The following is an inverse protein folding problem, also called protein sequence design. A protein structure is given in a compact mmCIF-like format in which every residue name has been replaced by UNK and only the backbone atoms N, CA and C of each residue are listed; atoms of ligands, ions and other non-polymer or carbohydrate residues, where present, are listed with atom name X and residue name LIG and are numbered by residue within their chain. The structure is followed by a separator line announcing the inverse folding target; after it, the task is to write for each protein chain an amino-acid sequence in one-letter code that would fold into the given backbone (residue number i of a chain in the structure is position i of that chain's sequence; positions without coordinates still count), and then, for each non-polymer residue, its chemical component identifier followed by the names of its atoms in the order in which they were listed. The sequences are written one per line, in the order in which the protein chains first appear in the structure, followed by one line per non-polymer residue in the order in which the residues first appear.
data_IF_147211137624
#
_entry.id   IF_147211137624
#
_cell.length_a   1.000
_cell.length_b   1.000
_cell.length_c   1.000
_cell.angle_alpha   90.00
_cell.angle_beta   90.00
_cell.angle_gamma   90.00
#
_symmetry.space_group_name_H-M   'P 1'
#
loop_
_entity.id
_entity.type
_entity.pdbx_description
1 polymer ?
2 non-polymer ?
3 water ?
#
# COMPACT_ATOMS: atom_id res chain seq x y z
N UNK A 4 -15.89 -12.02 16.35
CA UNK A 4 -14.90 -12.85 15.70
C UNK A 4 -14.62 -12.34 14.30
N UNK A 5 -13.60 -12.90 13.66
CA UNK A 5 -13.22 -12.51 12.32
C UNK A 5 -14.06 -13.22 11.22
N UNK A 6 -14.83 -14.28 11.56
CA UNK A 6 -15.69 -15.00 10.60
C UNK A 6 -17.00 -14.24 10.42
N UNK A 7 -17.35 -13.91 9.16
CA UNK A 7 -18.61 -13.25 8.85
C UNK A 7 -19.47 -14.26 8.09
N UNK A 8 -20.68 -14.54 8.57
CA UNK A 8 -21.57 -15.49 7.88
C UNK A 8 -22.13 -14.88 6.59
N UNK A 9 -22.39 -15.67 5.51
CA UNK A 9 -22.97 -15.09 4.28
C UNK A 9 -24.26 -14.30 4.52
N UNK A 10 -25.03 -14.67 5.59
CA UNK A 10 -26.30 -13.98 5.90
C UNK A 10 -26.07 -12.59 6.49
N UNK A 11 -24.84 -12.28 6.91
CA UNK A 11 -24.51 -10.96 7.50
C UNK A 11 -23.99 -9.96 6.45
N UNK A 12 -24.01 -10.35 5.18
CA UNK A 12 -23.55 -9.49 4.09
C UNK A 12 -24.60 -9.39 3.00
N UNK A 13 -24.73 -8.21 2.42
CA UNK A 13 -25.58 -7.96 1.26
C UNK A 13 -24.69 -7.27 0.22
N UNK A 14 -24.71 -7.77 -1.03
CA UNK A 14 -23.96 -7.17 -2.13
C UNK A 14 -24.88 -6.21 -2.83
N UNK A 15 -24.48 -4.94 -2.92
CA UNK A 15 -25.32 -3.89 -3.51
C UNK A 15 -24.91 -3.54 -4.94
N UNK A 16 -23.66 -3.17 -5.14
CA UNK A 16 -23.18 -2.69 -6.44
C UNK A 16 -21.75 -3.13 -6.69
N UNK A 17 -21.45 -3.53 -7.93
CA UNK A 17 -20.09 -3.88 -8.34
C UNK A 17 -19.36 -2.56 -8.47
N UNK A 18 -18.21 -2.44 -7.82
CA UNK A 18 -17.43 -1.22 -7.86
C UNK A 18 -16.14 -1.38 -8.67
N UNK A 19 -15.74 -2.64 -8.91
CA UNK A 19 -14.55 -2.93 -9.69
C UNK A 19 -14.11 -4.37 -9.72
N UNK A 20 -13.04 -4.63 -10.50
CA UNK A 20 -12.41 -5.93 -10.67
C UNK A 20 -10.93 -5.84 -10.33
N UNK A 21 -10.56 -6.38 -9.18
CA UNK A 21 -9.19 -6.39 -8.68
C UNK A 21 -8.37 -7.53 -9.22
N UNK A 22 -7.22 -7.82 -8.57
CA UNK A 22 -6.31 -8.90 -8.96
C UNK A 22 -6.95 -10.27 -8.68
N UNK A 23 -7.53 -10.44 -7.46
CA UNK A 23 -8.14 -11.67 -7.02
C UNK A 23 -9.59 -11.90 -7.44
N UNK A 24 -10.25 -10.88 -7.98
CA UNK A 24 -11.64 -11.02 -8.42
C UNK A 24 -12.40 -9.72 -8.47
N UNK A 25 -13.64 -9.74 -7.98
CA UNK A 25 -14.51 -8.57 -7.97
C UNK A 25 -14.48 -7.83 -6.64
N UNK A 26 -14.82 -6.54 -6.67
CA UNK A 26 -14.99 -5.70 -5.51
C UNK A 26 -16.41 -5.16 -5.58
N UNK A 27 -17.18 -5.29 -4.46
CA UNK A 27 -18.54 -4.78 -4.38
C UNK A 27 -18.71 -3.82 -3.23
N UNK A 28 -19.64 -2.88 -3.39
CA UNK A 28 -20.08 -2.02 -2.30
C UNK A 28 -21.23 -2.84 -1.70
N UNK A 29 -21.23 -2.96 -0.39
CA UNK A 29 -22.28 -3.71 0.28
C UNK A 29 -22.51 -3.26 1.69
N UNK A 30 -23.35 -3.99 2.43
CA UNK A 30 -23.60 -3.71 3.82
C UNK A 30 -23.29 -4.93 4.65
N UNK A 31 -22.83 -4.69 5.88
CA UNK A 31 -22.50 -5.70 6.86
C UNK A 31 -23.48 -5.55 8.00
N UNK A 32 -24.25 -6.63 8.28
CA UNK A 32 -25.31 -6.64 9.29
C UNK A 32 -24.92 -6.00 10.61
N UNK A 33 -25.77 -5.05 11.06
CA UNK A 33 -25.70 -4.28 12.30
C UNK A 33 -24.41 -3.50 12.47
N UNK A 34 -23.62 -3.38 11.41
CA UNK A 34 -22.33 -2.69 11.47
C UNK A 34 -22.23 -1.49 10.58
N UNK A 35 -21.91 -1.65 9.28
CA UNK A 35 -21.76 -0.51 8.37
C UNK A 35 -21.77 -0.89 6.89
N UNK A 36 -21.67 0.15 6.04
CA UNK A 36 -21.42 0.09 4.61
C UNK A 36 -19.97 -0.48 4.49
N UNK A 37 -19.75 -1.45 3.58
CA UNK A 37 -18.44 -2.07 3.44
C UNK A 37 -18.02 -2.25 1.99
N UNK A 38 -16.73 -2.53 1.79
CA UNK A 38 -16.18 -2.92 0.48
C UNK A 38 -15.92 -4.44 0.62
N UNK A 39 -16.48 -5.25 -0.28
CA UNK A 39 -16.35 -6.70 -0.21
C UNK A 39 -15.53 -7.15 -1.41
N UNK A 40 -14.39 -7.81 -1.14
CA UNK A 40 -13.49 -8.30 -2.19
C UNK A 40 -13.60 -9.81 -2.26
N UNK A 41 -14.04 -10.32 -3.42
CA UNK A 41 -14.18 -11.75 -3.70
C UNK A 41 -12.82 -12.25 -4.17
N UNK A 42 -12.32 -13.34 -3.56
CA UNK A 42 -10.99 -13.89 -3.86
C UNK A 42 -11.15 -15.17 -4.65
N UNK A 43 -10.62 -15.19 -5.87
CA UNK A 43 -10.67 -16.35 -6.76
C UNK A 43 -9.95 -17.53 -6.07
N UNK A 44 -10.46 -18.75 -6.24
CA UNK A 44 -9.80 -19.93 -5.67
C UNK A 44 -8.43 -20.08 -6.33
N UNK A 45 -7.40 -20.39 -5.54
CA UNK A 45 -6.04 -20.56 -6.03
C UNK A 45 -5.21 -19.29 -6.01
N UNK A 46 -5.85 -18.10 -5.82
CA UNK A 46 -5.11 -16.83 -5.75
C UNK A 46 -4.31 -16.69 -4.46
N UNK A 47 -4.85 -17.20 -3.32
CA UNK A 47 -4.17 -17.08 -2.04
C UNK A 47 -4.16 -18.32 -1.16
N UNK A 48 -3.15 -18.41 -0.27
CA UNK A 48 -3.08 -19.50 0.70
C UNK A 48 -4.07 -19.10 1.80
N UNK A 49 -5.32 -19.54 1.65
CA UNK A 49 -6.40 -19.15 2.58
C UNK A 49 -6.18 -19.68 3.99
N UNK A 50 -5.66 -20.91 4.12
CA UNK A 50 -5.40 -21.50 5.43
C UNK A 50 -4.35 -20.73 6.23
N UNK A 51 -3.28 -20.23 5.56
CA UNK A 51 -2.22 -19.44 6.23
C UNK A 51 -2.83 -18.10 6.68
N UNK A 52 -3.66 -17.52 5.83
CA UNK A 52 -4.33 -16.26 6.11
C UNK A 52 -5.23 -16.39 7.36
N UNK A 53 -6.19 -17.33 7.31
CA UNK A 53 -7.18 -17.62 8.38
C UNK A 53 -6.48 -17.82 9.76
N UNK A 54 -5.35 -18.53 9.74
CA UNK A 54 -4.52 -18.86 10.91
C UNK A 54 -4.06 -17.61 11.67
N UNK A 55 -3.75 -16.53 10.94
CA UNK A 55 -3.25 -15.29 11.51
C UNK A 55 -4.35 -14.28 11.86
N UNK A 56 -5.61 -14.56 11.45
CA UNK A 56 -6.76 -13.65 11.64
C UNK A 56 -7.02 -13.15 13.05
N UNK A 57 -7.07 -14.02 14.08
CA UNK A 57 -7.34 -13.53 15.43
C UNK A 57 -6.35 -12.49 15.94
N UNK A 58 -5.05 -12.64 15.59
CA UNK A 58 -4.01 -11.68 15.97
C UNK A 58 -4.07 -10.42 15.09
N UNK A 59 -3.98 -10.60 13.75
CA UNK A 59 -3.91 -9.50 12.78
C UNK A 59 -5.15 -8.60 12.71
N UNK A 60 -6.33 -9.14 13.04
CA UNK A 60 -7.56 -8.32 13.01
C UNK A 60 -7.53 -7.19 14.06
N UNK A 61 -6.70 -7.36 15.10
CA UNK A 61 -6.55 -6.39 16.19
C UNK A 61 -5.85 -5.10 15.74
N UNK A 62 -5.06 -5.14 14.63
CA UNK A 62 -4.37 -3.95 14.13
C UNK A 62 -5.43 -2.94 13.68
N UNK A 63 -5.35 -1.73 14.22
CA UNK A 63 -6.34 -0.68 13.93
C UNK A 63 -5.70 0.68 14.05
N UNK A 64 -5.96 1.55 13.04
CA UNK A 64 -5.40 2.91 13.04
C UNK A 64 -6.21 3.78 12.08
N UNK A 65 -6.42 5.10 12.38
CA UNK A 65 -7.18 5.94 11.44
C UNK A 65 -6.57 6.02 10.04
N UNK A 66 -5.28 5.69 9.88
CA UNK A 66 -4.64 5.76 8.57
C UNK A 66 -4.38 4.36 7.96
N UNK A 67 -5.08 3.34 8.48
CA UNK A 67 -5.03 1.98 7.92
C UNK A 67 -6.46 1.62 7.56
N UNK A 68 -6.68 1.03 6.39
CA UNK A 68 -8.01 0.56 5.97
C UNK A 68 -8.30 -0.65 6.85
N UNK A 69 -9.42 -0.62 7.62
CA UNK A 69 -9.76 -1.76 8.49
C UNK A 69 -10.26 -2.95 7.66
N UNK A 70 -9.72 -4.14 7.91
CA UNK A 70 -10.18 -5.39 7.29
C UNK A 70 -10.96 -6.05 8.45
N UNK A 71 -12.31 -6.00 8.37
CA UNK A 71 -13.21 -6.44 9.42
C UNK A 71 -13.32 -7.93 9.62
N UNK A 72 -13.24 -8.66 8.53
CA UNK A 72 -13.38 -10.10 8.62
C UNK A 72 -13.46 -10.78 7.28
N UNK A 73 -13.67 -12.10 7.34
CA UNK A 73 -13.70 -12.97 6.17
C UNK A 73 -14.98 -13.81 6.15
N UNK A 74 -15.61 -13.88 4.97
CA UNK A 74 -16.76 -14.75 4.72
C UNK A 74 -16.21 -15.96 3.98
N UNK A 75 -16.12 -17.08 4.67
CA UNK A 75 -15.49 -18.28 4.12
C UNK A 75 -16.35 -19.53 4.04
N UNK A 76 -17.69 -19.42 4.29
CA UNK A 76 -18.59 -20.59 4.28
C UNK A 76 -18.43 -21.45 3.03
N UNK A 77 -18.42 -20.82 1.87
CA UNK A 77 -18.17 -21.53 0.60
C UNK A 77 -17.24 -20.73 -0.30
N UNK A 78 -16.57 -21.42 -1.21
CA UNK A 78 -15.67 -20.84 -2.18
C UNK A 78 -16.49 -20.16 -3.28
N UNK A 79 -16.08 -18.98 -3.78
CA UNK A 79 -14.88 -18.20 -3.40
C UNK A 79 -15.11 -17.40 -2.11
N UNK A 80 -14.08 -17.31 -1.27
CA UNK A 80 -14.16 -16.52 -0.03
C UNK A 80 -14.21 -15.00 -0.33
N UNK A 81 -14.68 -14.21 0.64
CA UNK A 81 -14.80 -12.75 0.55
C UNK A 81 -14.08 -12.06 1.70
N UNK A 82 -13.34 -10.96 1.43
CA UNK A 82 -12.69 -10.15 2.46
C UNK A 82 -13.55 -8.88 2.63
N UNK A 83 -13.81 -8.48 3.86
CA UNK A 83 -14.75 -7.38 4.18
C UNK A 83 -13.99 -6.23 4.79
N UNK A 84 -13.93 -5.11 4.07
CA UNK A 84 -13.16 -3.93 4.46
C UNK A 84 -14.04 -2.72 4.74
N UNK A 85 -13.43 -1.76 5.39
CA UNK A 85 -13.96 -0.43 5.59
C UNK A 85 -14.10 0.15 4.15
N UNK A 86 -15.21 0.86 3.84
CA UNK A 86 -15.46 1.43 2.52
C UNK A 86 -14.69 2.73 2.35
N UNK A 87 -13.97 2.86 1.22
CA UNK A 87 -13.10 3.99 0.89
C UNK A 87 -13.68 4.64 -0.36
N UNK A 88 -14.52 5.65 -0.15
CA UNK A 88 -15.33 6.28 -1.20
C UNK A 88 -14.62 6.72 -2.47
N UNK A 89 -13.37 7.21 -2.37
CA UNK A 89 -12.66 7.71 -3.55
C UNK A 89 -11.70 6.73 -4.25
N UNK A 90 -11.71 5.46 -3.84
CA UNK A 90 -10.92 4.41 -4.46
C UNK A 90 -9.41 4.50 -4.26
N UNK A 91 -8.64 3.81 -5.11
CA UNK A 91 -7.18 3.81 -4.95
C UNK A 91 -6.49 5.12 -5.26
N UNK A 92 -5.42 5.39 -4.51
CA UNK A 92 -4.66 6.63 -4.61
C UNK A 92 -4.04 6.85 -5.99
N UNK A 93 -3.49 5.78 -6.60
CA UNK A 93 -2.89 5.86 -7.94
C UNK A 93 -3.92 6.44 -8.95
N UNK A 94 -5.15 5.86 -9.01
CA UNK A 94 -6.20 6.38 -9.90
C UNK A 94 -6.67 7.81 -9.52
N UNK A 95 -6.77 8.08 -8.20
CA UNK A 95 -7.19 9.39 -7.68
C UNK A 95 -6.20 10.49 -8.14
N UNK A 96 -4.89 10.25 -7.99
CA UNK A 96 -3.88 11.21 -8.42
C UNK A 96 -3.98 11.50 -9.91
N UNK A 97 -4.08 10.44 -10.72
CA UNK A 97 -4.19 10.51 -12.19
C UNK A 97 -5.45 11.26 -12.66
N UNK A 98 -6.62 11.02 -12.05
CA UNK A 98 -7.86 11.69 -12.44
C UNK A 98 -7.91 13.16 -11.98
N UNK A 99 -7.32 13.47 -10.80
CA UNK A 99 -7.32 14.83 -10.26
C UNK A 99 -6.03 15.62 -10.58
N UNK A 100 -5.17 15.09 -11.48
CA UNK A 100 -3.91 15.76 -11.91
C UNK A 100 -4.13 17.22 -12.33
N UNK A 101 -3.28 18.12 -11.83
CA UNK A 101 -3.39 19.54 -12.13
C UNK A 101 -4.29 20.32 -11.18
N UNK A 102 -4.99 19.61 -10.26
CA UNK A 102 -5.88 20.22 -9.25
C UNK A 102 -5.34 20.12 -7.82
N UNK A 103 -4.12 19.61 -7.65
CA UNK A 103 -3.54 19.46 -6.32
C UNK A 103 -2.62 20.59 -5.93
N UNK A 104 -2.82 21.11 -4.73
CA UNK A 104 -1.99 22.10 -4.08
C UNK A 104 -0.84 21.27 -3.51
N UNK A 105 0.39 21.82 -3.49
CA UNK A 105 1.56 21.08 -2.95
C UNK A 105 1.33 20.63 -1.50
N UNK A 106 0.62 21.45 -0.71
CA UNK A 106 0.28 21.10 0.69
C UNK A 106 -0.61 19.84 0.79
N UNK A 107 -1.52 19.63 -0.17
CA UNK A 107 -2.41 18.46 -0.19
C UNK A 107 -1.55 17.19 -0.48
N UNK A 108 -0.63 17.30 -1.45
CA UNK A 108 0.24 16.16 -1.80
C UNK A 108 1.14 15.82 -0.62
N UNK A 109 1.66 16.85 0.09
CA UNK A 109 2.45 16.56 1.31
C UNK A 109 1.56 15.88 2.38
N UNK A 110 0.33 16.38 2.52
CA UNK A 110 -0.65 15.81 3.45
C UNK A 110 -0.95 14.35 3.18
N UNK A 111 -1.08 13.99 1.88
CA UNK A 111 -1.29 12.58 1.48
C UNK A 111 -0.09 11.71 1.93
N UNK A 112 1.14 12.23 1.76
CA UNK A 112 2.36 11.50 2.19
C UNK A 112 2.36 11.33 3.71
N UNK A 113 1.92 12.38 4.44
CA UNK A 113 1.85 12.34 5.91
C UNK A 113 0.85 11.31 6.41
N UNK A 114 -0.33 11.21 5.76
CA UNK A 114 -1.34 10.18 6.13
C UNK A 114 -0.71 8.78 5.99
N UNK A 115 -0.03 8.53 4.84
CA UNK A 115 0.61 7.21 4.59
C UNK A 115 1.74 6.97 5.62
N UNK A 116 2.59 8.00 5.85
CA UNK A 116 3.70 7.88 6.81
C UNK A 116 3.19 7.57 8.23
N UNK A 117 2.05 8.17 8.62
CA UNK A 117 1.45 7.94 9.94
C UNK A 117 1.00 6.47 10.10
N UNK A 118 0.26 5.95 9.12
CA UNK A 118 -0.18 4.57 9.08
C UNK A 118 1.01 3.63 9.08
N UNK A 119 2.05 3.95 8.29
CA UNK A 119 3.27 3.13 8.27
C UNK A 119 4.06 3.18 9.59
N UNK A 120 4.05 4.33 10.31
CA UNK A 120 4.76 4.40 11.61
C UNK A 120 4.01 3.47 12.61
N UNK A 121 2.67 3.41 12.49
CA UNK A 121 1.89 2.50 13.34
C UNK A 121 2.30 1.02 13.05
N UNK A 122 2.41 0.65 11.77
CA UNK A 122 2.83 -0.71 11.36
C UNK A 122 4.25 -0.99 11.81
N UNK A 123 5.16 -0.03 11.62
CA UNK A 123 6.54 -0.18 12.04
C UNK A 123 6.62 -0.47 13.58
N UNK A 124 5.89 0.30 14.40
CA UNK A 124 5.80 0.12 15.87
C UNK A 124 5.29 -1.29 16.22
N UNK A 125 4.30 -1.77 15.44
CA UNK A 125 3.67 -3.08 15.63
C UNK A 125 4.49 -4.22 15.04
N UNK A 126 5.66 -3.90 14.41
CA UNK A 126 6.52 -4.87 13.72
C UNK A 126 5.79 -5.60 12.58
N UNK A 127 4.97 -4.86 11.84
CA UNK A 127 4.26 -5.43 10.70
C UNK A 127 4.91 -4.81 9.45
N UNK A 128 5.41 -5.68 8.56
CA UNK A 128 6.07 -5.26 7.32
C UNK A 128 5.03 -5.30 6.20
N UNK A 129 4.89 -4.19 5.45
CA UNK A 129 3.91 -4.15 4.37
C UNK A 129 4.30 -5.12 3.24
N UNK A 130 5.50 -4.93 2.68
CA UNK A 130 6.18 -5.70 1.60
C UNK A 130 5.89 -5.18 0.20
N UNK A 131 4.76 -4.48 0.00
CA UNK A 131 4.42 -3.98 -1.35
C UNK A 131 3.70 -2.64 -1.29
N UNK A 132 4.23 -1.71 -0.50
CA UNK A 132 3.62 -0.39 -0.34
C UNK A 132 3.79 0.40 -1.65
N UNK A 133 2.67 0.88 -2.19
CA UNK A 133 2.65 1.66 -3.42
C UNK A 133 1.36 2.46 -3.43
N UNK A 134 1.25 3.50 -4.30
CA UNK A 134 0.01 4.30 -4.38
C UNK A 134 -1.20 3.39 -4.75
N UNK A 135 -0.98 2.33 -5.56
CA UNK A 135 -2.06 1.39 -5.98
C UNK A 135 -2.71 0.66 -4.78
N UNK A 136 -1.98 0.57 -3.65
CA UNK A 136 -2.38 -0.10 -2.40
C UNK A 136 -2.92 0.84 -1.35
N UNK A 137 -2.88 2.13 -1.63
CA UNK A 137 -3.42 3.14 -0.73
C UNK A 137 -4.79 3.54 -1.25
N UNK A 138 -5.70 3.83 -0.33
CA UNK A 138 -7.08 4.18 -0.66
C UNK A 138 -7.44 5.55 -0.11
N UNK A 139 -8.36 6.24 -0.80
CA UNK A 139 -8.78 7.60 -0.49
C UNK A 139 -10.21 7.57 0.05
N UNK A 140 -10.37 8.08 1.27
CA UNK A 140 -11.67 8.06 1.94
C UNK A 140 -12.29 9.41 2.14
N UNK A 141 -13.16 9.49 3.18
CA UNK A 141 -13.86 10.71 3.52
C UNK A 141 -12.90 11.85 3.79
N UNK A 142 -13.18 12.99 3.16
CA UNK A 142 -12.36 14.20 3.22
C UNK A 142 -10.96 14.00 2.65
N UNK A 143 -10.85 13.09 1.67
CA UNK A 143 -9.60 12.80 0.96
C UNK A 143 -8.46 12.29 1.84
N UNK A 144 -8.84 11.67 2.99
CA UNK A 144 -7.86 11.04 3.86
C UNK A 144 -7.25 9.82 3.12
N UNK A 145 -5.95 9.56 3.31
CA UNK A 145 -5.30 8.41 2.70
C UNK A 145 -5.11 7.34 3.76
N UNK A 146 -5.38 6.08 3.40
CA UNK A 146 -5.16 4.97 4.34
C UNK A 146 -4.40 3.85 3.62
N UNK A 147 -3.48 3.19 4.34
CA UNK A 147 -2.70 2.09 3.76
C UNK A 147 -3.53 0.81 3.83
N UNK A 148 -3.43 -0.05 2.80
CA UNK A 148 -4.16 -1.31 2.78
C UNK A 148 -3.27 -2.41 2.21
N UNK A 149 -3.68 -3.69 2.40
CA UNK A 149 -3.03 -4.88 1.83
C UNK A 149 -1.63 -5.14 2.39
N UNK A 150 -1.33 -4.63 3.59
CA UNK A 150 -0.04 -4.85 4.24
C UNK A 150 0.06 -6.32 4.57
N UNK A 151 1.23 -6.87 4.26
CA UNK A 151 1.59 -8.27 4.49
C UNK A 151 0.95 -9.31 3.57
N UNK A 152 0.02 -8.88 2.70
CA UNK A 152 -0.75 -9.79 1.83
C UNK A 152 0.05 -10.62 0.81
N UNK A 153 1.23 -10.13 0.36
CA UNK A 153 2.08 -10.88 -0.58
C UNK A 153 2.62 -12.20 0.06
N UNK A 154 2.53 -12.34 1.41
CA UNK A 154 2.95 -13.57 2.09
C UNK A 154 1.96 -14.71 1.79
N UNK A 155 0.76 -14.37 1.30
CA UNK A 155 -0.29 -15.33 0.98
C UNK A 155 -0.52 -15.52 -0.52
N UNK A 156 0.00 -14.61 -1.37
CA UNK A 156 -0.17 -14.62 -2.85
C UNK A 156 0.47 -15.90 -3.40
N UNK A 157 -0.31 -16.73 -4.10
CA UNK A 157 0.22 -17.98 -4.63
C UNK A 157 0.90 -17.90 -6.00
N UNK A 158 0.80 -16.75 -6.68
CA UNK A 158 1.48 -16.58 -7.97
C UNK A 158 2.95 -16.26 -7.72
N UNK A 159 3.82 -17.25 -7.91
CA UNK A 159 5.28 -17.09 -7.73
C UNK A 159 5.87 -16.01 -8.66
N UNK A 160 5.18 -15.67 -9.77
CA UNK A 160 5.69 -14.64 -10.68
C UNK A 160 5.61 -13.23 -10.07
N UNK A 161 4.79 -13.06 -9.04
CA UNK A 161 4.66 -11.80 -8.32
C UNK A 161 5.47 -11.80 -7.05
N UNK A 162 5.58 -12.95 -6.37
CA UNK A 162 6.22 -13.02 -5.06
C UNK A 162 7.73 -13.25 -5.06
N UNK A 163 8.27 -13.98 -6.03
CA UNK A 163 9.69 -14.30 -6.13
C UNK A 163 10.43 -13.09 -6.73
N UNK A 164 11.59 -12.68 -6.15
CA UNK A 164 12.36 -11.53 -6.66
C UNK A 164 12.75 -11.67 -8.14
N UNK A 165 12.89 -12.91 -8.62
CA UNK A 165 13.22 -13.23 -10.01
C UNK A 165 11.93 -13.45 -10.85
N UNK A 166 10.77 -13.27 -10.21
CA UNK A 166 9.46 -13.45 -10.84
C UNK A 166 9.23 -12.42 -11.93
N UNK A 167 8.59 -12.82 -13.06
CA UNK A 167 8.35 -11.91 -14.20
C UNK A 167 7.54 -10.68 -13.84
N UNK A 168 6.63 -10.78 -12.83
CA UNK A 168 5.72 -9.71 -12.37
C UNK A 168 6.13 -9.12 -11.00
N UNK A 169 7.34 -9.41 -10.53
CA UNK A 169 7.81 -8.90 -9.24
C UNK A 169 7.78 -7.38 -9.20
N UNK A 170 7.17 -6.79 -8.15
CA UNK A 170 7.05 -5.30 -8.09
C UNK A 170 8.39 -4.60 -7.81
N UNK A 171 9.35 -4.80 -8.73
CA UNK A 171 10.69 -4.24 -8.60
C UNK A 171 10.75 -2.69 -8.44
N UNK A 172 9.81 -1.93 -9.06
CA UNK A 172 9.81 -0.45 -9.01
C UNK A 172 9.74 0.13 -7.59
N UNK A 173 9.20 -0.62 -6.63
CA UNK A 173 9.03 -0.20 -5.24
C UNK A 173 10.00 -0.94 -4.30
N UNK A 174 10.81 -1.86 -4.86
CA UNK A 174 11.75 -2.69 -4.10
C UNK A 174 13.12 -2.04 -3.81
N UNK A 175 13.55 -2.12 -2.55
CA UNK A 175 14.90 -1.71 -2.15
C UNK A 175 15.89 -2.79 -2.70
N UNK A 176 17.21 -2.47 -2.85
CA UNK A 176 18.17 -3.47 -3.37
C UNK A 176 18.18 -4.77 -2.60
N UNK A 177 18.07 -4.76 -1.25
CA UNK A 177 18.07 -6.01 -0.51
C UNK A 177 16.79 -6.83 -0.74
N UNK A 178 15.68 -6.15 -1.11
CA UNK A 178 14.45 -6.85 -1.46
C UNK A 178 14.57 -7.45 -2.87
N UNK A 179 14.94 -6.62 -3.87
CA UNK A 179 15.07 -7.15 -5.23
C UNK A 179 16.20 -8.18 -5.38
N UNK A 180 17.23 -8.12 -4.51
CA UNK A 180 18.30 -9.14 -4.55
C UNK A 180 17.98 -10.39 -3.71
N UNK A 181 17.47 -10.20 -2.48
CA UNK A 181 17.33 -11.31 -1.53
C UNK A 181 15.98 -11.53 -0.86
N UNK A 182 14.98 -10.71 -1.19
CA UNK A 182 13.69 -10.74 -0.49
C UNK A 182 13.91 -10.49 1.02
N UNK A 183 14.88 -9.61 1.36
CA UNK A 183 15.20 -9.28 2.73
C UNK A 183 14.27 -8.14 3.17
N UNK A 184 13.04 -8.50 3.55
CA UNK A 184 12.02 -7.51 3.94
C UNK A 184 12.16 -6.98 5.35
N UNK A 185 11.90 -5.67 5.54
CA UNK A 185 11.94 -5.02 6.86
C UNK A 185 11.17 -3.70 6.79
N UNK A 186 11.03 -3.01 7.96
CA UNK A 186 10.38 -1.70 7.87
C UNK A 186 11.27 -0.77 7.05
N UNK A 187 12.61 -1.01 7.02
CA UNK A 187 13.53 -0.20 6.21
C UNK A 187 13.34 -0.43 4.71
N UNK A 188 12.94 -1.62 4.27
CA UNK A 188 12.62 -1.82 2.84
C UNK A 188 11.26 -1.17 2.57
N UNK A 189 10.35 -1.13 3.56
CA UNK A 189 9.06 -0.40 3.37
C UNK A 189 9.36 1.10 3.24
N UNK A 190 10.42 1.58 3.93
CA UNK A 190 10.82 3.00 3.83
C UNK A 190 11.24 3.32 2.38
N UNK A 191 12.00 2.42 1.74
CA UNK A 191 12.36 2.61 0.34
C UNK A 191 11.09 2.73 -0.51
N UNK A 192 10.14 1.77 -0.36
CA UNK A 192 8.86 1.77 -1.09
C UNK A 192 8.11 3.09 -0.82
N UNK A 193 8.16 3.57 0.43
CA UNK A 193 7.51 4.82 0.81
C UNK A 193 8.08 6.00 0.01
N UNK A 194 9.42 6.03 -0.17
CA UNK A 194 10.06 7.06 -0.98
C UNK A 194 9.51 7.04 -2.39
N UNK A 195 9.33 5.82 -2.98
CA UNK A 195 8.79 5.68 -4.36
C UNK A 195 7.34 6.19 -4.34
N UNK A 196 6.56 5.78 -3.30
CA UNK A 196 5.19 6.24 -3.13
C UNK A 196 5.13 7.81 -3.08
N UNK A 197 6.05 8.46 -2.31
CA UNK A 197 6.12 9.95 -2.24
C UNK A 197 6.31 10.54 -3.65
N UNK A 198 7.14 9.87 -4.47
CA UNK A 198 7.41 10.27 -5.85
C UNK A 198 6.13 10.10 -6.69
N UNK A 199 5.39 8.99 -6.51
CA UNK A 199 4.14 8.77 -7.25
C UNK A 199 3.14 9.91 -6.89
N UNK A 200 3.04 10.29 -5.60
CA UNK A 200 2.14 11.35 -5.12
C UNK A 200 2.56 12.74 -5.72
N UNK A 201 3.85 13.11 -5.57
CA UNK A 201 4.33 14.41 -6.06
C UNK A 201 4.34 14.55 -7.58
N UNK A 202 4.37 13.39 -8.31
CA UNK A 202 4.30 13.30 -9.77
C UNK A 202 2.84 13.22 -10.24
N UNK A 203 1.89 13.30 -9.29
CA UNK A 203 0.45 13.20 -9.54
C UNK A 203 0.09 11.92 -10.31
N UNK A 204 0.66 10.80 -9.85
CA UNK A 204 0.35 9.48 -10.37
C UNK A 204 1.13 8.95 -11.55
N UNK A 205 2.27 9.56 -11.95
CA UNK A 205 3.09 9.00 -13.03
C UNK A 205 3.64 7.64 -12.57
N UNK A 206 3.99 6.76 -13.52
CA UNK A 206 4.52 5.43 -13.21
C UNK A 206 6.04 5.58 -13.01
N UNK A 207 6.60 5.13 -11.86
CA UNK A 207 8.06 5.21 -11.69
C UNK A 207 8.81 4.30 -12.67
N UNK A 208 9.92 4.82 -13.23
CA UNK A 208 10.80 4.11 -14.17
C UNK A 208 9.98 3.55 -15.35
N UNK A 209 9.03 4.35 -15.84
CA UNK A 209 8.12 3.99 -16.94
C UNK A 209 8.87 3.47 -18.16
N UNK A 210 10.04 4.05 -18.45
CA UNK A 210 10.87 3.69 -19.61
C UNK A 210 11.81 2.50 -19.40
N UNK A 211 11.63 1.69 -18.31
CA UNK A 211 12.56 0.61 -17.98
C UNK A 211 11.96 -0.78 -17.72
N UNK A 212 12.71 -1.81 -18.13
CA UNK A 212 12.38 -3.21 -17.87
C UNK A 212 12.80 -3.46 -16.41
N UNK A 213 12.37 -4.59 -15.84
CA UNK A 213 12.70 -4.95 -14.45
C UNK A 213 14.20 -5.04 -14.26
N UNK A 214 14.94 -5.70 -15.18
CA UNK A 214 16.40 -5.81 -15.07
C UNK A 214 17.10 -4.43 -15.20
N UNK A 215 16.53 -3.54 -16.02
CA UNK A 215 17.06 -2.19 -16.21
C UNK A 215 16.88 -1.35 -14.92
N UNK A 216 15.75 -1.52 -14.21
CA UNK A 216 15.51 -0.83 -12.91
C UNK A 216 16.60 -1.30 -11.93
N UNK A 217 16.78 -2.63 -11.83
CA UNK A 217 17.80 -3.25 -10.97
C UNK A 217 19.21 -2.71 -11.32
N UNK A 218 19.57 -2.66 -12.62
CA UNK A 218 20.87 -2.15 -13.04
C UNK A 218 21.06 -0.66 -12.73
N UNK A 219 20.00 0.14 -12.97
CA UNK A 219 20.01 1.59 -12.73
C UNK A 219 20.16 1.89 -11.22
N UNK A 220 19.29 1.27 -10.38
CA UNK A 220 19.37 1.45 -8.93
C UNK A 220 20.76 1.07 -8.37
N UNK A 221 21.29 -0.08 -8.83
CA UNK A 221 22.56 -0.64 -8.37
C UNK A 221 23.73 0.26 -8.72
N UNK A 222 23.60 1.05 -9.78
CA UNK A 222 24.63 1.96 -10.22
C UNK A 222 24.39 3.41 -9.79
N UNK A 223 23.43 3.66 -8.90
CA UNK A 223 23.21 5.00 -8.36
C UNK A 223 22.08 5.85 -8.92
N UNK A 224 21.38 5.38 -9.99
CA UNK A 224 20.27 6.14 -10.55
C UNK A 224 19.17 6.25 -9.51
N UNK A 225 18.55 7.44 -9.42
CA UNK A 225 17.38 7.65 -8.56
C UNK A 225 16.35 8.44 -9.35
N UNK A 226 15.07 8.23 -9.04
CA UNK A 226 13.95 8.97 -9.67
C UNK A 226 14.17 10.47 -9.55
N UNK A 227 13.93 11.20 -10.65
CA UNK A 227 14.11 12.65 -10.79
C UNK A 227 13.14 13.40 -9.86
N UNK A 228 13.51 14.60 -9.45
CA UNK A 228 12.61 15.36 -8.59
C UNK A 228 11.33 15.76 -9.34
N UNK A 229 10.12 15.42 -8.82
CA UNK A 229 8.90 15.92 -9.47
C UNK A 229 8.83 17.44 -9.28
N UNK A 230 8.29 18.15 -10.29
CA UNK A 230 8.12 19.61 -10.31
C UNK A 230 7.48 20.10 -9.00
N UNK A 231 6.42 19.40 -8.52
CA UNK A 231 5.67 19.81 -7.31
C UNK A 231 6.36 19.55 -5.97
N UNK A 232 7.41 18.70 -5.95
CA UNK A 232 8.18 18.44 -4.75
C UNK A 232 9.23 19.52 -4.54
N UNK A 233 9.30 20.07 -3.32
CA UNK A 233 10.30 21.09 -2.98
C UNK A 233 11.64 20.38 -2.86
N UNK A 234 12.76 21.13 -2.83
CA UNK A 234 14.06 20.49 -2.64
C UNK A 234 14.11 19.78 -1.29
N UNK A 235 13.43 20.32 -0.27
CA UNK A 235 13.39 19.72 1.08
C UNK A 235 12.66 18.36 1.07
N UNK A 236 11.54 18.29 0.36
CA UNK A 236 10.76 17.05 0.21
C UNK A 236 11.57 16.03 -0.57
N UNK A 237 12.21 16.48 -1.66
CA UNK A 237 13.03 15.59 -2.47
C UNK A 237 14.22 15.04 -1.67
N UNK A 238 14.77 15.86 -0.76
CA UNK A 238 15.87 15.41 0.12
C UNK A 238 15.36 14.22 0.97
N UNK A 239 14.13 14.32 1.52
CA UNK A 239 13.50 13.24 2.30
C UNK A 239 13.30 11.98 1.43
N UNK A 240 12.84 12.13 0.15
CA UNK A 240 12.70 11.00 -0.79
C UNK A 240 14.00 10.27 -0.97
N UNK A 241 15.11 11.02 -1.20
CA UNK A 241 16.43 10.43 -1.40
C UNK A 241 16.93 9.71 -0.18
N UNK A 242 16.50 10.14 1.04
CA UNK A 242 16.88 9.47 2.29
C UNK A 242 16.24 8.10 2.32
N UNK A 243 15.03 7.97 1.74
CA UNK A 243 14.32 6.69 1.67
C UNK A 243 15.06 5.73 0.76
N UNK A 244 15.77 6.28 -0.26
CA UNK A 244 16.49 5.50 -1.27
C UNK A 244 17.97 5.28 -1.00
N UNK A 245 18.36 5.32 0.26
CA UNK A 245 19.76 5.00 0.57
C UNK A 245 19.98 3.53 0.36
N UNK A 246 21.13 3.18 -0.26
CA UNK A 246 21.44 1.79 -0.56
C UNK A 246 21.42 0.90 0.69
N UNK A 247 22.04 1.36 1.79
CA UNK A 247 22.05 0.55 3.02
C UNK A 247 20.75 0.75 3.81
N UNK A 248 19.98 -0.30 4.16
CA UNK A 248 18.76 -0.09 4.98
C UNK A 248 19.02 0.67 6.29
N UNK A 249 20.17 0.41 6.95
CA UNK A 249 20.56 1.06 8.22
C UNK A 249 20.63 2.59 8.12
N UNK A 250 21.00 3.13 6.94
CA UNK A 250 21.09 4.57 6.66
C UNK A 250 19.75 5.22 6.34
N UNK A 251 18.70 4.41 6.08
CA UNK A 251 17.38 5.00 5.82
C UNK A 251 16.72 5.39 7.13
N UNK A 252 15.96 6.49 7.15
CA UNK A 252 15.25 6.85 8.39
C UNK A 252 14.14 5.86 8.72
N UNK A 253 13.82 5.70 10.00
CA UNK A 253 12.66 4.89 10.40
C UNK A 253 11.40 5.70 10.06
N UNK A 254 10.21 5.05 9.92
CA UNK A 254 8.98 5.83 9.66
C UNK A 254 8.72 6.83 10.79
N UNK A 255 9.09 6.49 12.06
CA UNK A 255 8.95 7.40 13.22
C UNK A 255 9.74 8.70 12.98
N UNK A 256 10.95 8.58 12.40
CA UNK A 256 11.81 9.74 12.10
C UNK A 256 11.21 10.53 10.91
N UNK A 257 10.86 9.84 9.80
CA UNK A 257 10.25 10.47 8.63
C UNK A 257 8.97 11.27 9.06
N UNK A 258 8.13 10.67 9.92
CA UNK A 258 6.88 11.31 10.34
C UNK A 258 7.14 12.65 11.01
N UNK A 259 8.16 12.72 11.91
CA UNK A 259 8.53 13.97 12.58
C UNK A 259 9.09 14.98 11.57
N UNK A 260 9.94 14.49 10.63
CA UNK A 260 10.55 15.36 9.62
C UNK A 260 9.52 15.93 8.65
N UNK A 261 8.63 15.08 8.11
CA UNK A 261 7.58 15.54 7.20
C UNK A 261 6.57 16.46 7.90
N UNK A 262 6.23 16.20 9.19
CA UNK A 262 5.30 17.04 9.94
C UNK A 262 5.89 18.42 10.13
N UNK A 263 7.21 18.49 10.45
CA UNK A 263 7.87 19.77 10.62
C UNK A 263 7.79 20.60 9.35
N UNK A 264 7.97 19.96 8.18
CA UNK A 264 7.84 20.66 6.88
C UNK A 264 6.39 21.13 6.65
N UNK A 265 5.40 20.23 6.86
CA UNK A 265 3.97 20.53 6.69
C UNK A 265 3.43 21.64 7.58
N UNK A 266 3.93 21.70 8.83
CA UNK A 266 3.44 22.66 9.83
C UNK A 266 4.27 23.93 9.95
N UNK A 267 5.38 24.04 9.18
CA UNK A 267 6.29 25.20 9.17
C UNK A 267 5.69 26.33 8.35
X LIG B 1 -4.41 -7.41 7.70
X LIG B 1 -4.95 -6.98 8.85
X LIG B 1 -5.65 -5.85 8.51
X LIG B 1 -5.52 -5.58 7.11
X LIG B 1 -4.70 -6.61 6.59
X LIG B 1 -6.10 -4.49 6.47
X LIG B 1 -5.95 -4.27 5.09
X LIG B 1 -6.60 -3.14 4.60
X LIG B 1 -5.31 -5.01 4.35
X LIG B 1 -6.41 -5.06 9.48
X LIG B 1 -6.34 -5.40 10.81
X LIG B 1 -7.12 -4.10 9.10
X LIG B 1 -3.65 -8.64 7.63
X LIG B 1 -2.34 -8.56 7.23
X LIG B 1 -1.58 -9.75 7.16
X LIG B 1 -2.14 -10.96 7.50
X LIG B 1 -4.28 -9.87 7.98
X LIG B 1 -3.49 -11.03 7.90
X LIG B 1 -4.08 -12.29 8.23
X LIG B 1 -5.37 -12.36 8.62
X LIG B 1 -6.16 -11.17 8.72
X LIG B 1 -5.62 -9.95 8.40
X LIG B 1 -7.43 -11.40 9.14
X LIG B 1 -8.27 -10.26 9.30
X LIG B 1 -9.65 -10.83 9.64
X LIG B 1 -10.22 -11.60 8.46
X LIG B 1 -4.35 -6.81 5.59
X LIG B 1 -6.65 -3.88 7.07
X LIG B 1 -6.58 -2.96 3.62
X LIG B 1 -7.12 -2.51 5.17
X LIG B 1 -5.78 -6.16 11.13
X LIG B 1 -6.85 -4.88 11.49
X LIG B 1 -1.87 -7.61 6.99
X LIG B 1 -0.54 -9.69 6.83
X LIG B 1 -1.54 -11.87 7.47
X LIG B 1 -3.47 -13.20 8.15
X LIG B 1 -5.85 -13.32 8.87
X LIG B 1 -6.24 -9.04 8.44
X LIG B 1 -7.89 -9.60 10.11
X LIG B 1 -8.31 -9.65 8.37
X LIG B 1 -9.59 -11.47 10.54
X LIG B 1 -10.32 -9.99 9.92
X LIG B 1 -9.57 -12.43 8.15
X LIG B 1 -10.37 -10.97 7.58
X LIG B 1 -11.19 -12.04 8.71
#
# INVERSE_FOLDING_TARGET
GSGKWVIDPSELTFVQEIGSGQFGLVHLGYWLNKDKVAIKTIREGAMSEEDFIEEAEVMMKLSHPKLVQLYGVCLEQAPICLVFEFMEHGCLSDYLRTQRGLFAAETLLGMCLDVCEGMAYLEEACVIHRDLAARNCLVGENQVIKVSDFGMTRFVLDDQYTSSTGTKFPVKWASPEVFSFSRYSSKSDVWSFGVLMWEVFSEGKIPYENRSNSEVVEDISTGFRLYKPRLASTHVYQIMNHCWRERPEDRPAFSRLLRQLAEIAESGL
1E0 N1 N2 C1 C2 C3 N3 C4 N4 O1 C5 N5 O2 C6 C7 C8 C9 C10 C11 C12 C13 C14 C15 O3 C16 C17 C18 H1 H2 H4 H3 H5 H6 H7 H8 H9 H10 H11 H12 H14 H13 H15 H16 H18 H17 H19
#
